data_IF_352015211786
#
_entry.id   IF_352015211786
#
_cell.length_a   1.000
_cell.length_b   1.000
_cell.length_c   1.000
_cell.angle_alpha   90.00
_cell.angle_beta   90.00
_cell.angle_gamma   90.00
#
_symmetry.space_group_name_H-M   'P 1'
#
loop_
_entity.id
_entity.type
_entity.pdbx_description
1 polymer ?
#
# COMPACT_ATOMS: atom_id res chain seq x y z
N UNK A 1 -3.70 -35.42 -1.37
CA UNK A 1 -4.01 -34.61 -0.62
C UNK A 1 -3.59 -32.57 -0.50
N UNK A 2 -3.89 -32.12 -0.88
CA UNK A 2 -3.43 -30.41 -1.15
C UNK A 2 -2.65 -30.19 -0.33
N UNK A 3 -1.57 -29.41 -0.72
CA UNK A 3 -0.51 -28.45 -0.06
C UNK A 3 -1.08 -27.44 1.02
N UNK A 4 -2.42 -27.21 0.79
CA UNK A 4 -3.04 -25.93 1.67
C UNK A 4 -3.62 -26.59 2.37
N UNK A 5 -4.40 -27.89 2.74
CA UNK A 5 -5.36 -28.60 3.60
C UNK A 5 -4.97 -27.96 4.74
N UNK A 6 -3.75 -27.90 5.48
CA UNK A 6 -3.41 -27.67 6.45
C UNK A 6 -3.89 -26.27 6.96
N UNK A 7 -3.16 -25.52 6.08
CA UNK A 7 -3.95 -23.84 6.13
C UNK A 7 -4.76 -23.57 6.21
N UNK A 8 -5.77 -24.48 5.21
CA UNK A 8 -7.43 -24.22 5.45
C UNK A 8 -8.28 -24.61 6.37
N UNK A 9 -7.38 -25.53 6.88
CA UNK A 9 -8.16 -25.72 8.76
C UNK A 9 -7.33 -25.41 9.55
N UNK A 10 -6.87 -24.46 9.36
CA UNK A 10 -6.11 -23.33 10.25
C UNK A 10 -4.78 -24.10 11.72
N UNK A 11 -4.57 -25.27 10.61
CA UNK A 11 -3.22 -26.36 11.51
C UNK A 11 -1.90 -25.13 11.56
N UNK A 12 -1.49 -24.27 11.92
CA UNK A 12 -0.53 -23.66 12.55
C UNK A 12 0.98 -24.24 12.87
N UNK A 13 0.58 -25.51 13.25
CA UNK A 13 1.84 -26.21 13.40
C UNK A 13 2.57 -26.80 12.25
N UNK A 14 2.28 -27.62 11.29
CA UNK A 14 2.58 -27.78 9.97
C UNK A 14 3.61 -26.61 9.62
N UNK A 15 4.97 -27.09 9.43
CA UNK A 15 6.12 -26.47 8.97
C UNK A 15 6.10 -25.65 7.77
N UNK A 16 4.83 -26.54 6.57
CA UNK A 16 4.58 -25.78 5.43
C UNK A 16 3.49 -24.59 5.83
N UNK A 17 2.48 -24.71 6.82
CA UNK A 17 1.96 -23.65 7.09
C UNK A 17 2.62 -22.21 7.66
N UNK A 18 3.63 -22.48 8.29
CA UNK A 18 4.74 -21.44 8.97
C UNK A 18 5.36 -21.04 7.69
N UNK A 19 6.00 -21.61 6.38
CA UNK A 19 6.30 -21.28 5.80
C UNK A 19 6.05 -20.47 4.87
N UNK A 20 4.35 -20.45 4.35
CA UNK A 20 3.80 -19.98 3.61
C UNK A 20 3.63 -18.39 4.57
N UNK A 21 3.04 -18.64 6.11
CA UNK A 21 2.98 -17.13 6.82
C UNK A 21 4.23 -16.32 6.46
N UNK A 22 5.67 -17.16 7.17
CA UNK A 22 6.47 -16.42 7.27
C UNK A 22 6.89 -15.80 5.56
N UNK A 23 6.75 -15.98 4.61
CA UNK A 23 6.98 -15.76 2.89
C UNK A 23 5.85 -14.89 2.66
N UNK A 24 4.77 -14.61 3.14
CA UNK A 24 4.07 -13.49 3.24
C UNK A 24 4.36 -12.40 3.88
N UNK A 25 4.43 -12.50 5.01
CA UNK A 25 5.33 -11.38 5.95
C UNK A 25 6.62 -10.88 5.18
N UNK A 26 7.66 -11.66 5.06
CA UNK A 26 9.01 -11.27 4.02
C UNK A 26 9.13 -10.61 2.81
N UNK A 27 7.47 -10.80 1.90
CA UNK A 27 7.27 -10.14 0.45
C UNK A 27 6.32 -9.03 1.02
N UNK A 28 5.66 -8.97 1.59
CA UNK A 28 4.72 -7.48 2.07
C UNK A 28 5.73 -6.61 2.79
N UNK A 29 6.34 -6.73 3.97
CA UNK A 29 7.75 -6.00 4.50
C UNK A 29 8.64 -5.63 3.19
N UNK A 30 8.98 -6.44 2.53
CA UNK A 30 10.58 -6.34 1.26
C UNK A 30 9.31 -5.34 0.25
N UNK A 31 8.09 -5.52 -0.28
CA UNK A 31 7.57 -4.42 -0.45
C UNK A 31 7.36 -2.99 0.02
N UNK A 32 7.10 -3.18 1.23
CA UNK A 32 6.94 -1.85 2.13
C UNK A 32 8.53 -0.95 1.94
N UNK A 33 9.80 -1.83 2.06
CA UNK A 33 10.58 -1.26 2.16
C UNK A 33 10.83 -0.90 0.76
N UNK A 34 10.46 -1.23 -0.22
CA UNK A 34 10.87 -0.53 -1.60
C UNK A 34 9.68 0.73 -2.08
N UNK A 35 8.92 0.55 -1.26
CA UNK A 35 7.59 1.35 -1.28
C UNK A 35 8.45 2.85 -0.67
N UNK A 36 8.66 2.67 0.40
CA UNK A 36 9.79 3.66 1.15
C UNK A 36 11.00 3.84 0.57
N UNK A 37 11.44 3.38 -0.29
CA UNK A 37 13.25 4.09 -1.03
C UNK A 37 12.39 4.99 -1.99
N UNK A 38 11.10 4.23 -2.46
CA UNK A 38 10.56 5.30 -3.21
C UNK A 38 10.26 6.84 -3.30
N UNK A 39 9.63 6.89 -1.95
CA UNK A 39 9.04 8.29 -1.29
C UNK A 39 10.49 8.25 -0.63
N UNK A 40 11.51 8.51 -0.24
CA UNK A 40 12.63 8.68 -0.08
C UNK A 40 13.37 9.03 -0.92
N UNK A 41 13.19 8.47 -2.45
CA UNK A 41 14.29 9.02 -3.15
C UNK A 41 13.38 10.04 -4.30
N UNK A 42 12.24 9.79 -4.54
CA UNK A 42 11.19 11.03 -5.28
C UNK A 42 11.33 12.43 -4.86
N UNK A 43 11.44 12.68 -3.67
CA UNK A 43 11.52 13.79 -2.54
C UNK A 43 12.86 14.52 -3.18
N UNK A 44 14.08 14.13 -3.98
CA UNK A 44 15.15 14.78 -4.26
C UNK A 44 15.25 14.69 -5.59
N UNK A 45 14.60 13.82 -6.78
CA UNK A 45 14.28 14.18 -7.66
C UNK A 45 13.71 15.85 -8.89
N UNK A 46 14.28 16.13 -9.87
CA UNK A 46 13.84 17.30 -9.84
C UNK A 46 13.06 17.28 -10.68
N UNK A 47 11.66 18.33 -10.93
CA UNK A 47 10.95 18.14 -11.99
C UNK A 47 11.36 18.39 -13.51
N UNK A 48 12.33 18.86 -13.91
CA UNK A 48 12.95 18.86 -15.09
C UNK A 48 13.61 17.07 -15.46
N UNK A 49 13.67 16.43 -14.57
CA UNK A 49 14.07 14.87 -14.55
C UNK A 49 12.48 13.96 -15.33
N UNK A 50 11.41 14.24 -15.50
CA UNK A 50 10.54 13.64 -15.77
C UNK A 50 9.68 14.16 -16.87
N UNK A 51 8.98 13.85 -17.54
CA UNK A 51 8.66 14.32 -18.87
C UNK A 51 7.17 15.43 -18.41
N UNK A 52 6.52 14.95 -17.47
CA UNK A 52 5.16 15.61 -16.89
C UNK A 52 5.54 16.11 -15.49
N UNK A 53 6.50 16.42 -15.31
CA UNK A 53 7.44 17.50 -13.85
C UNK A 53 6.64 17.07 -12.78
N UNK A 54 6.39 18.38 -11.89
CA UNK A 54 6.20 18.04 -10.63
C UNK A 54 4.70 16.83 -10.88
N UNK A 55 3.75 16.80 -11.49
CA UNK A 55 2.60 16.16 -11.49
C UNK A 55 3.35 14.43 -11.76
N UNK A 56 3.88 14.60 -12.22
CA UNK A 56 5.02 12.68 -12.43
C UNK A 56 5.14 12.10 -11.26
N UNK A 57 6.37 13.20 -10.26
CA UNK A 57 6.52 12.89 -9.07
C UNK A 57 5.47 12.83 -8.27
N UNK A 58 4.39 13.56 -8.04
CA UNK A 58 3.25 13.17 -7.57
C UNK A 58 2.63 12.09 -7.48
N UNK A 59 2.32 11.42 -9.08
CA UNK A 59 1.84 10.38 -9.35
C UNK A 59 2.61 9.60 -8.46
N UNK A 60 3.91 9.05 -8.97
CA UNK A 60 4.75 8.16 -8.19
C UNK A 60 4.58 7.99 -6.78
N UNK A 61 5.25 9.15 -5.96
CA UNK A 61 4.95 9.32 -4.44
C UNK A 61 3.48 8.68 -3.96
N UNK A 62 2.74 9.44 -4.37
CA UNK A 62 0.82 8.97 -4.10
C UNK A 62 1.16 7.31 -3.93
N UNK A 63 1.11 6.83 -5.76
CA UNK A 63 1.41 5.52 -5.57
C UNK A 63 2.08 4.79 -4.95
N UNK A 64 3.39 5.08 -4.28
CA UNK A 64 4.09 4.35 -3.46
C UNK A 64 3.66 4.69 -1.90
N UNK A 65 3.05 5.66 -1.51
CA UNK A 65 1.75 5.74 -0.02
C UNK A 65 1.17 5.06 -0.11
N UNK A 66 0.22 5.06 -0.98
CA UNK A 66 -0.91 4.00 -1.41
C UNK A 66 -0.45 2.19 -0.95
N UNK A 67 0.38 2.21 -1.93
CA UNK A 67 1.05 0.77 -1.70
C UNK A 67 1.57 0.27 -0.12
N UNK A 68 2.28 0.87 0.37
CA UNK A 68 2.98 1.30 1.57
C UNK A 68 1.57 0.76 2.57
N UNK A 69 1.07 1.97 2.38
CA UNK A 69 -0.72 1.64 3.53
C UNK A 69 -1.75 0.55 3.42
N UNK A 70 -1.96 -0.13 1.96
CA UNK A 70 -2.34 -1.15 1.51
C UNK A 70 -1.61 -2.56 2.20
N UNK A 71 -0.12 -2.56 2.18
CA UNK A 71 0.10 -3.38 2.60
C UNK A 71 0.21 -3.53 4.21
N UNK A 72 0.48 -2.53 4.90
CA UNK A 72 0.07 -2.36 6.36
C UNK A 72 -0.87 -2.77 6.84
N UNK A 73 -1.97 -2.82 6.15
CA UNK A 73 -3.47 -2.38 6.65
C UNK A 73 -3.60 -4.37 5.86
N UNK A 74 -3.55 -4.92 5.16
CA UNK A 74 -3.52 -6.34 4.81
C UNK A 74 -2.27 -7.39 5.74
N UNK A 75 -1.82 -6.40 6.28
CA UNK A 75 -1.02 -6.94 7.57
C UNK A 75 -1.44 -6.54 8.70
N UNK A 76 -2.22 -6.44 8.84
CA UNK A 76 -3.17 -5.92 9.99
C UNK A 76 -4.14 -6.85 10.25
N UNK A 77 -5.11 -7.07 9.12
CA UNK A 77 -5.92 -8.16 9.05
C UNK A 77 -5.63 -9.15 8.91
N UNK A 78 -3.93 -9.43 8.63
CA UNK A 78 -3.40 -10.94 8.76
C UNK A 78 -3.08 -11.58 10.51
N UNK A 79 -2.09 -10.26 11.07
CA UNK A 79 -1.51 -10.40 12.17
C UNK A 79 -1.79 -9.84 13.60
N UNK A 80 -3.32 -9.54 12.94
CA UNK A 80 -4.34 -8.44 14.47
C UNK A 80 -5.47 -8.82 14.96
N UNK A 81 -6.13 -8.44 15.81
CA UNK A 81 -7.25 -8.79 15.84
C UNK A 81 -8.19 -7.72 15.32
N UNK A 82 -9.52 -8.00 14.89
CA UNK A 82 -10.78 -6.86 14.29
C UNK A 82 -10.63 -5.62 15.26
N UNK A 83 -10.85 -4.30 14.53
CA UNK A 83 -10.69 -3.20 15.87
C UNK A 83 -11.73 -3.24 16.41
N UNK A 84 -13.24 -4.01 16.76
CA UNK A 84 -14.14 -3.98 17.24
C UNK A 84 -13.44 -4.72 18.59
N UNK A 85 -12.56 -5.50 18.34
CA UNK A 85 -12.37 -6.59 19.95
C UNK A 85 -10.75 -6.33 19.81
N UNK A 86 -10.19 -5.45 19.47
CA UNK A 86 -8.69 -4.99 19.26
C UNK A 86 -8.08 -4.11 20.89
N UNK A 87 -7.26 -4.81 21.71
CA UNK A 87 -6.70 -4.04 23.06
C UNK A 87 -6.06 -3.14 22.45
N UNK A 88 -5.13 -2.70 22.91
CA UNK A 88 -3.78 -1.32 23.06
C UNK A 88 -2.48 -2.07 23.40
N UNK A 89 -2.43 -3.50 22.63
CA UNK A 89 -1.48 -3.82 22.88
C UNK A 89 -0.86 -4.23 20.93
N UNK A 90 0.66 -4.36 20.92
CA UNK A 90 1.63 -3.73 19.92
C UNK A 90 1.27 -4.93 19.17
N UNK A 91 0.59 -5.26 18.32
CA UNK A 91 0.77 -6.16 17.02
C UNK A 91 1.68 -6.23 16.05
N UNK A 92 1.48 -5.21 15.33
CA UNK A 92 2.67 -5.28 14.13
C UNK A 92 3.50 -3.98 14.00
N UNK A 93 4.46 -3.75 13.52
CA UNK A 93 5.21 -2.54 12.96
C UNK A 93 4.86 -1.66 11.79
N UNK A 94 4.48 -0.46 11.93
CA UNK A 94 4.64 0.12 10.67
C UNK A 94 5.56 1.29 10.15
N UNK A 95 6.58 0.67 8.94
CA UNK A 95 7.58 0.91 8.50
C UNK A 95 7.16 2.09 7.96
N UNK A 96 8.19 3.50 8.15
CA UNK A 96 8.00 4.84 7.14
C UNK A 96 9.50 4.95 7.03
N UNK A 97 10.56 4.55 7.11
CA UNK A 97 11.66 4.96 6.87
C UNK A 97 12.75 3.73 5.85
N UNK A 98 13.65 4.45 5.05
CA UNK A 98 14.77 3.10 4.23
C UNK A 98 16.15 4.14 4.28
N UNK A 99 17.21 3.14 4.13
CA UNK A 99 16.66 1.60 4.88
C UNK A 99 16.42 1.39 6.04
N UNK A 100 15.98 0.22 6.36
CA UNK A 100 15.58 -0.27 7.64
C UNK A 100 16.45 -0.77 8.06
N UNK A 101 17.09 -0.54 9.35
CA UNK A 101 18.32 -0.89 10.24
C UNK A 101 17.32 -1.80 11.24
N UNK A 102 16.58 -2.25 11.80
CA UNK A 102 16.05 -3.04 12.89
C UNK A 102 15.35 -2.02 13.86
N UNK A 103 14.73 -2.52 15.01
CA UNK A 103 14.15 -2.07 15.95
C UNK A 103 13.35 -1.30 15.79
N UNK A 104 12.26 -1.28 15.03
CA UNK A 104 11.30 -0.66 14.72
C UNK A 104 10.09 -1.50 15.81
N UNK A 105 9.87 -0.50 16.63
CA UNK A 105 8.69 -1.28 17.37
C UNK A 105 7.19 -1.44 16.93
N UNK A 106 6.58 -2.90 17.31
CA UNK A 106 4.85 -2.86 16.98
C UNK A 106 3.93 -1.82 17.64
N UNK A 107 3.17 -1.50 17.08
CA UNK A 107 1.81 -0.38 17.39
C UNK A 107 0.88 -1.47 17.73
N UNK A 108 -0.26 -0.87 18.13
CA UNK A 108 -1.71 -0.93 18.44
C UNK A 108 -2.18 -0.62 16.93
N UNK A 109 -3.72 -1.64 17.01
CA UNK A 109 -4.76 -1.57 15.90
C UNK A 109 -5.07 -0.42 15.58
N UNK A 110 -5.29 0.74 16.40
CA UNK A 110 -5.73 1.79 16.06
C UNK A 110 -4.20 2.72 16.10
N UNK A 111 -2.88 2.67 16.16
CA UNK A 111 -1.92 3.74 15.45
C UNK A 111 -1.80 2.95 14.27
N UNK A 112 -2.15 1.95 13.90
CA UNK A 112 -1.71 1.24 12.56
C UNK A 112 -2.60 2.10 11.56
N UNK A 113 -4.36 1.80 12.13
CA UNK A 113 -5.50 2.43 11.51
C UNK A 113 -5.04 3.93 10.82
N UNK A 114 -4.58 4.14 12.36
CA UNK A 114 -4.49 6.26 11.76
C UNK A 114 -3.13 6.64 11.03
N UNK A 115 -2.03 5.76 10.89
CA UNK A 115 -0.75 5.86 9.89
C UNK A 115 -1.64 5.27 8.51
N UNK A 116 -2.19 4.19 8.51
CA UNK A 116 -2.70 4.01 7.04
C UNK A 116 -3.98 4.90 6.59
N UNK A 117 -4.72 5.67 7.32
CA UNK A 117 -5.52 6.75 6.46
C UNK A 117 -5.22 7.64 6.06
N UNK A 118 -3.77 8.41 6.64
CA UNK A 118 -2.80 9.25 7.13
C UNK A 118 -2.08 9.26 5.58
N UNK A 119 -1.61 8.13 5.36
CA UNK A 119 -1.02 7.44 4.02
C UNK A 119 -1.82 7.83 2.71
N UNK A 120 -3.05 6.90 3.30
CA UNK A 120 -3.94 7.24 1.65
C UNK A 120 -4.78 8.22 1.66
N UNK A 121 -4.75 9.33 2.39
CA UNK A 121 -5.14 10.74 2.46
C UNK A 121 -4.20 11.75 1.09
N UNK A 122 -2.50 11.61 2.09
CA UNK A 122 -1.40 12.00 1.51
C UNK A 122 -1.86 11.46 0.09
N UNK A 123 -2.07 10.02 -0.62
CA UNK A 123 -1.67 9.70 -1.83
C UNK A 123 -2.50 9.98 -2.39
N UNK A 124 -4.14 10.01 -2.02
CA UNK A 124 -5.26 10.96 -2.79
C UNK A 124 -5.18 11.71 -3.24
N UNK A 125 -4.13 12.86 -2.27
CA UNK A 125 -4.00 14.43 -2.79
C UNK A 125 -3.20 14.46 -3.69
N UNK A 126 -1.89 13.69 -4.08
CA UNK A 126 -1.01 13.52 -4.56
C UNK A 126 -1.49 12.84 -6.06
N UNK A 127 -2.44 12.10 -6.09
CA UNK A 127 -2.74 11.79 -7.38
C UNK A 127 -3.40 12.66 -8.07
N UNK A 128 -4.44 13.13 -7.24
CA UNK A 128 -5.46 14.10 -8.10
C UNK A 128 -4.86 15.32 -8.50
N UNK A 129 -3.49 15.45 -7.97
CA UNK A 129 -3.02 16.49 -9.32
C UNK A 129 -2.59 16.34 -10.58
N UNK A 130 -2.81 14.82 -10.77
CA UNK A 130 -2.68 14.25 -12.07
C UNK A 130 -3.85 14.00 -12.75
N UNK A 131 -5.12 13.99 -12.13
CA UNK A 131 -6.33 13.45 -12.81
C UNK A 131 -7.01 15.16 -13.48
N UNK A 132 -6.48 16.33 -12.82
CA UNK A 132 -6.40 17.53 -13.79
C UNK A 132 -5.66 17.49 -15.23
N UNK A 133 -4.80 16.39 -15.30
CA UNK A 133 -4.38 16.38 -16.64
C UNK A 133 -5.28 16.24 -17.70
N UNK A 134 -4.76 16.54 -18.76
CA UNK A 134 -5.62 15.87 -19.98
C UNK A 134 -5.82 13.97 -20.55
N UNK A 135 -6.78 14.30 -21.40
CA UNK A 135 -7.05 13.00 -21.57
C UNK A 135 -5.94 12.08 -22.54
N UNK A 136 -5.28 13.08 -23.47
CA UNK A 136 -3.77 12.51 -23.45
C UNK A 136 -2.68 12.55 -22.85
N UNK A 137 -2.85 13.24 -21.81
CA UNK A 137 -1.42 13.02 -21.10
C UNK A 137 -1.66 11.67 -20.26
N UNK A 138 -3.25 11.42 -19.71
CA UNK A 138 -3.78 10.37 -19.10
C UNK A 138 -3.34 9.20 -19.65
N UNK A 139 -3.41 9.26 -21.34
CA UNK A 139 -3.57 7.93 -22.01
C UNK A 139 -2.23 7.36 -21.76
N UNK A 140 -1.38 8.51 -21.75
CA UNK A 140 0.61 8.03 -22.23
C UNK A 140 0.77 7.57 -20.65
N UNK A 141 0.49 8.02 -19.35
CA UNK A 141 1.02 7.85 -18.17
C UNK A 141 0.24 6.17 -17.98
N UNK A 142 -1.08 6.02 -18.42
CA UNK A 142 -1.51 4.65 -18.50
C UNK A 142 -1.02 3.61 -18.67
N UNK A 143 -0.12 3.73 -20.03
CA UNK A 143 0.61 2.98 -20.78
C UNK A 143 1.88 2.81 -20.35
N UNK A 144 2.19 3.21 -18.93
CA UNK A 144 3.74 3.87 -18.17
C UNK A 144 3.28 2.87 -17.11
N UNK A 145 2.52 3.39 -16.05
CA UNK A 145 1.71 2.49 -15.07
C UNK A 145 1.02 2.15 -15.37
N UNK A 146 1.04 0.65 -14.47
CA UNK A 146 0.22 -0.13 -14.56
C UNK A 146 -1.19 0.23 -13.45
N UNK A 147 -1.41 1.06 -12.82
CA UNK A 147 -2.17 1.58 -12.27
C UNK A 147 -3.03 2.35 -13.65
N UNK A 148 -4.64 1.53 -13.79
CA UNK A 148 -5.35 2.35 -14.13
C UNK A 148 -6.21 3.56 -13.58
N UNK A 149 -6.43 4.74 -13.12
CA UNK A 149 -7.67 5.50 -12.98
C UNK A 149 -8.71 4.94 -13.71
N UNK A 150 -9.72 4.17 -12.70
CA UNK A 150 -11.17 4.07 -13.17
C UNK A 150 -11.88 5.07 -13.01
N UNK A 151 -11.74 6.45 -14.17
CA UNK A 151 -12.71 7.31 -14.19
C UNK A 151 -14.13 6.67 -14.33
N UNK A 152 -14.84 6.92 -13.11
CA UNK A 152 -16.40 6.33 -13.54
C UNK A 152 -17.83 6.53 -13.00
N UNK A 153 -18.43 7.78 -12.93
CA UNK A 153 -19.56 8.22 -12.35
C UNK A 153 -19.32 9.01 -11.15
N UNK A 154 -20.65 10.05 -11.27
CA UNK A 154 -21.00 10.95 -10.25
C UNK A 154 -20.53 10.56 -8.73
N UNK A 155 -20.18 9.16 -8.02
CA UNK A 155 -19.63 9.13 -7.06
C UNK A 155 -18.54 8.41 -6.70
N UNK A 156 -17.31 9.15 -7.11
CA UNK A 156 -16.26 8.55 -7.79
C UNK A 156 -15.10 8.37 -6.26
N UNK A 157 -15.42 7.46 -5.65
CA UNK A 157 -13.93 7.21 -4.85
C UNK A 157 -13.02 6.71 -5.51
N UNK A 158 -11.77 7.52 -5.53
CA UNK A 158 -10.88 6.65 -6.38
C UNK A 158 -10.13 5.47 -6.20
N UNK A 159 -10.62 5.08 -7.58
CA UNK A 159 -10.08 3.58 -7.78
C UNK A 159 -8.60 3.17 -8.83
N UNK A 160 -7.98 2.27 -7.85
CA UNK A 160 -6.79 1.94 -8.95
C UNK A 160 -6.82 0.59 -9.10
N UNK A 161 -6.97 -0.13 -10.56
CA UNK A 161 -6.83 -0.98 -11.07
C UNK A 161 -5.26 -1.63 -11.33
N UNK A 162 -4.62 -2.36 -10.64
CA UNK A 162 -3.13 -3.02 -10.66
C UNK A 162 -3.71 -4.51 -11.18
N UNK A 163 -3.85 -5.20 -12.70
CA UNK A 163 -2.89 -6.16 -12.87
C UNK A 163 -4.71 -7.03 -12.73
N UNK A 164 -5.96 -6.03 -13.10
CA UNK A 164 -7.12 -5.81 -13.08
C UNK A 164 -7.56 -6.44 -11.34
N UNK A 165 -6.73 -6.00 -10.66
CA UNK A 165 -7.40 -5.72 -8.89
C UNK A 165 -8.39 -4.24 -8.83
N UNK A 166 -9.03 -4.24 -8.52
CA UNK A 166 -9.62 -2.73 -8.01
C UNK A 166 -9.64 -2.43 -6.73
N UNK A 167 -9.23 -1.56 -6.29
CA UNK A 167 -8.63 -1.23 -5.06
C UNK A 167 -9.26 -0.15 -4.68
N UNK A 168 -10.46 0.24 -3.30
CA UNK A 168 -11.07 1.61 -3.50
C UNK A 168 -10.69 1.90 -2.14
N UNK A 169 -9.42 3.18 -2.30
CA UNK A 169 -9.36 3.54 -1.13
C UNK A 169 -9.99 4.41 0.04
N UNK A 170 -11.98 4.73 -0.65
CA UNK A 170 -12.63 5.30 0.40
C UNK A 170 -13.09 3.80 1.21
N UNK A 171 -12.57 3.09 1.04
CA UNK A 171 -13.34 1.46 2.07
C UNK A 171 -12.78 1.90 3.31
N UNK A 172 -11.41 2.65 3.69
CA UNK A 172 -10.50 2.80 4.66
C UNK A 172 -10.61 3.94 5.67
N UNK A 173 -11.87 4.47 5.71
CA UNK A 173 -12.32 6.12 5.99
C UNK A 173 -13.43 5.73 6.58
#
# INVERSE_FOLDING_TARGET
YSAYYPLFTFDYTKEKVQQIIEGIWKKAYTTIANANNIIKNIDNMTPGDFEYGQEEINLIKGEALAVRALLHFDMLRLFAPAPAVADDKPYIPYLETFPYYGGQANESVENILTKVARDLTEAKELINTFDTLDETRRAKLSSFSRFQLATGGTNAGAFYEYRGYRINIMAVT
#
